data_IF_588533699656
#
_entry.id   IF_588533699656
#
_cell.length_a   1.000
_cell.length_b   1.000
_cell.length_c   1.000
_cell.angle_alpha   90.00
_cell.angle_beta   90.00
_cell.angle_gamma   90.00
#
_symmetry.space_group_name_H-M   'P 1'
#
loop_
_entity.id
_entity.type
_entity.pdbx_description
1 polymer ?
#
# COMPACT_ATOMS: atom_id res chain seq x y z
N UNK A 1 -19.07 38.71 13.87
CA UNK A 1 -18.16 37.35 14.48
C UNK A 1 -18.43 36.60 13.94
N UNK A 2 -18.49 35.23 13.01
CA UNK A 2 -18.74 34.40 12.40
C UNK A 2 -18.23 32.96 13.06
N UNK A 3 -18.64 32.30 14.12
CA UNK A 3 -18.15 30.95 14.98
C UNK A 3 -17.62 29.88 13.43
N UNK A 4 -16.79 29.56 12.67
CA UNK A 4 -17.08 28.42 11.81
C UNK A 4 -16.85 27.58 12.77
N UNK A 5 -18.13 26.61 13.10
CA UNK A 5 -18.41 25.57 13.76
C UNK A 5 -18.04 24.64 12.42
N UNK A 6 -16.78 23.98 12.63
CA UNK A 6 -16.68 22.66 11.64
C UNK A 6 -17.44 21.60 11.92
N UNK A 7 -18.73 21.53 11.12
CA UNK A 7 -19.74 20.59 11.37
C UNK A 7 -19.24 19.30 10.93
N UNK A 8 -19.37 18.60 12.16
CA UNK A 8 -19.22 16.84 12.01
C UNK A 8 -17.96 16.44 12.03
N UNK A 9 -17.04 16.28 12.87
CA UNK A 9 -16.33 15.07 13.42
C UNK A 9 -17.09 14.16 14.00
N UNK A 10 -17.46 13.47 13.39
CA UNK A 10 -17.99 11.96 13.90
C UNK A 10 -17.30 11.35 15.09
N UNK A 11 -17.75 10.56 16.20
CA UNK A 11 -16.46 10.06 16.82
C UNK A 11 -15.74 9.18 16.58
N UNK A 12 -16.94 8.62 15.31
CA UNK A 12 -15.84 7.52 14.16
C UNK A 12 -14.77 8.42 13.71
N UNK A 13 -14.61 9.32 13.51
CA UNK A 13 -13.51 10.16 12.27
C UNK A 13 -12.68 10.44 13.32
N UNK A 14 -12.69 10.87 14.81
CA UNK A 14 -11.64 11.40 15.64
C UNK A 14 -11.04 9.63 16.10
N UNK A 15 -11.46 8.57 15.97
CA UNK A 15 -11.39 7.53 16.57
C UNK A 15 -10.57 6.72 15.37
N UNK A 16 -10.52 7.35 13.91
CA UNK A 16 -9.88 7.12 13.31
C UNK A 16 -8.70 7.64 12.81
N UNK A 17 -8.49 8.62 12.59
CA UNK A 17 -7.25 9.90 13.06
C UNK A 17 -6.50 9.58 14.14
N UNK A 18 -7.02 9.00 15.54
CA UNK A 18 -6.07 8.33 16.63
C UNK A 18 -5.48 7.30 16.13
N UNK A 19 -6.17 6.14 15.21
CA UNK A 19 -5.56 5.31 14.99
C UNK A 19 -5.04 5.14 13.89
N UNK A 20 -4.74 6.05 12.67
CA UNK A 20 -3.81 6.66 11.72
C UNK A 20 -2.59 7.27 12.59
N UNK A 21 -3.09 8.11 13.61
CA UNK A 21 -1.09 8.39 14.08
C UNK A 21 -1.08 7.92 15.13
N UNK A 22 -1.58 6.60 15.41
CA UNK A 22 -0.78 5.49 16.34
C UNK A 22 -0.07 4.40 15.20
N UNK A 23 -0.45 4.68 13.87
CA UNK A 23 0.17 3.51 12.88
C UNK A 23 1.71 3.73 13.00
N UNK A 24 2.52 2.34 12.78
CA UNK A 24 3.94 2.91 12.50
C UNK A 24 4.28 3.22 11.61
N UNK A 25 4.90 4.32 11.31
CA UNK A 25 5.06 4.98 10.16
C UNK A 25 6.30 4.11 9.45
N UNK A 26 6.33 4.51 7.97
CA UNK A 26 6.67 3.40 7.49
C UNK A 26 8.75 3.29 7.07
N UNK A 27 9.59 2.87 7.79
CA UNK A 27 10.88 2.71 7.90
C UNK A 27 11.63 3.33 6.87
N UNK A 28 12.46 3.94 6.67
CA UNK A 28 13.68 3.68 5.34
C UNK A 28 13.63 3.03 4.27
N UNK A 29 14.02 1.92 5.33
CA UNK A 29 14.17 0.65 4.60
C UNK A 29 12.82 0.29 3.99
N UNK A 30 11.39 0.40 4.19
CA UNK A 30 10.15 0.38 3.57
C UNK A 30 10.03 1.08 2.81
N UNK A 31 10.49 2.02 2.65
CA UNK A 31 10.14 3.57 1.80
C UNK A 31 10.97 3.40 0.05
N UNK A 32 12.34 2.84 0.80
CA UNK A 32 13.15 2.88 -0.50
C UNK A 32 13.06 0.96 -1.34
N UNK A 33 12.12 0.02 -0.73
CA UNK A 33 12.02 -0.69 -1.35
C UNK A 33 11.20 -0.66 -2.23
N UNK A 34 9.70 0.14 -2.03
CA UNK A 34 8.54 0.53 -2.66
C UNK A 34 9.14 1.38 -3.97
N UNK A 35 10.49 2.16 -3.66
CA UNK A 35 10.94 3.09 -4.69
C UNK A 35 12.23 2.49 -5.48
N UNK A 36 12.37 1.39 -5.48
CA UNK A 36 13.08 0.65 -6.51
C UNK A 36 12.69 -0.43 -7.50
N UNK A 37 12.26 0.59 -8.58
CA UNK A 37 12.00 0.10 -9.90
C UNK A 37 12.55 -1.54 -10.62
N UNK A 38 13.76 -1.86 -10.21
CA UNK A 38 14.31 -3.13 -10.51
C UNK A 38 13.76 -4.15 -9.64
N UNK A 39 13.49 -4.05 -8.31
CA UNK A 39 13.12 -5.03 -7.51
C UNK A 39 11.14 -5.10 -8.04
N UNK A 40 10.67 -4.44 -8.39
CA UNK A 40 9.38 -4.23 -9.23
C UNK A 40 9.30 -4.99 -10.56
N UNK A 41 10.79 -4.75 -11.58
CA UNK A 41 10.49 -5.57 -12.44
C UNK A 41 11.25 -7.16 -11.94
N UNK A 42 11.76 -7.04 -11.01
CA UNK A 42 12.10 -8.33 -10.97
C UNK A 42 10.66 -9.44 -10.36
N UNK A 43 9.64 -8.35 -9.19
CA UNK A 43 8.95 -9.09 -9.01
C UNK A 43 7.37 -9.48 -9.90
N UNK A 44 7.99 -8.94 -11.00
CA UNK A 44 6.80 -8.85 -12.38
C UNK A 44 7.63 -10.00 -13.15
N UNK A 45 8.67 -9.70 -13.32
CA UNK A 45 8.90 -10.66 -14.40
C UNK A 45 8.55 -12.56 -13.68
N UNK A 46 9.37 -12.55 -12.17
CA UNK A 46 8.41 -13.84 -11.56
C UNK A 46 7.43 -14.33 -11.31
N UNK A 47 6.09 -13.33 -11.46
CA UNK A 47 4.63 -13.57 -11.57
C UNK A 47 4.47 -13.89 -12.95
N UNK A 48 4.76 -13.07 -13.91
CA UNK A 48 4.60 -13.83 -15.61
C UNK A 48 4.96 -14.79 -15.58
N UNK A 49 6.46 -15.02 -15.65
CA UNK A 49 7.11 -16.61 -15.97
C UNK A 49 6.67 -17.61 -15.16
N UNK A 50 6.09 -17.34 -14.02
CA UNK A 50 5.24 -18.48 -13.14
C UNK A 50 4.00 -18.65 -13.89
N UNK A 51 3.52 -18.08 -14.21
CA UNK A 51 1.85 -18.27 -15.36
C UNK A 51 2.69 -19.05 -16.43
N UNK A 52 3.43 -18.23 -17.11
CA UNK A 52 3.92 -19.20 -18.40
C UNK A 52 4.31 -20.46 -18.43
N UNK A 53 4.81 -20.90 -17.26
CA UNK A 53 5.19 -21.90 -17.19
C UNK A 53 3.98 -23.13 -16.37
N UNK A 54 3.12 -22.23 -15.95
CA UNK A 54 2.00 -23.18 -15.85
C UNK A 54 0.93 -23.73 -17.18
N UNK A 55 1.22 -22.10 -17.88
CA UNK A 55 0.38 -22.39 -19.27
C UNK A 55 1.37 -23.80 -20.26
N UNK A 56 2.79 -23.40 -20.18
CA UNK A 56 3.80 -24.47 -21.26
C UNK A 56 3.75 -25.73 -20.69
N UNK A 57 3.56 -26.14 -19.51
CA UNK A 57 3.81 -27.49 -18.65
C UNK A 57 2.44 -28.37 -18.83
N UNK A 58 0.88 -27.42 -19.62
CA UNK A 58 -0.13 -28.13 -19.59
C UNK A 58 -0.25 -28.44 -20.57
N UNK A 59 0.39 -27.89 -22.19
CA UNK A 59 0.55 -27.80 -23.35
C UNK A 59 1.47 -28.79 -23.83
N UNK A 60 2.54 -29.61 -22.94
CA UNK A 60 3.16 -30.41 -23.69
C UNK A 60 2.96 -31.82 -22.66
#
# INVERSE_FOLDING_TARGET
MLSHQHPDRSPADVSTAERIAAAPLPTAATLRRRRNLPIQLIRFARINLRMLVVITAKHS
#
